data_IF_998485247585
#
_entry.id   IF_998485247585
#
_cell.length_a   1.000
_cell.length_b   1.000
_cell.length_c   1.000
_cell.angle_alpha   90.00
_cell.angle_beta   90.00
_cell.angle_gamma   90.00
#
_symmetry.space_group_name_H-M   'P 1'
#
loop_
_entity.id
_entity.type
_entity.pdbx_description
1 polymer ?
#
# COMPACT_ATOMS: atom_id res chain seq x y z
N UNK A 1 27.93 -20.82 2.07
CA UNK A 1 27.51 -19.75 0.90
C UNK A 1 27.17 -19.68 0.07
N UNK A 2 25.87 -18.66 0.68
CA UNK A 2 25.20 -18.19 -0.65
C UNK A 2 25.72 -17.38 -1.80
N UNK A 3 25.67 -17.71 -3.41
CA UNK A 3 26.16 -16.69 -3.99
C UNK A 3 25.59 -15.07 -4.03
N UNK A 4 26.14 -14.24 -3.99
CA UNK A 4 25.93 -12.90 -4.32
C UNK A 4 25.81 -12.64 -5.65
N UNK A 5 24.63 -12.49 -6.22
CA UNK A 5 24.31 -12.20 -7.90
C UNK A 5 22.75 -12.57 -8.27
N UNK A 6 22.22 -13.76 -7.58
CA UNK A 6 20.41 -13.48 -8.07
C UNK A 6 19.78 -13.32 -7.14
N UNK A 7 19.45 -11.72 -6.59
CA UNK A 7 17.72 -11.96 -6.22
C UNK A 7 16.69 -12.11 -7.19
N UNK A 8 15.97 -12.99 -7.00
CA UNK A 8 14.71 -13.54 -8.50
C UNK A 8 13.74 -12.55 -8.19
N UNK A 9 14.19 -11.67 -9.51
CA UNK A 9 12.94 -10.66 -9.46
C UNK A 9 11.54 -11.52 -9.91
N UNK A 10 10.64 -10.45 -9.76
CA UNK A 10 9.62 -11.23 -9.46
C UNK A 10 8.40 -10.17 -9.90
N UNK A 11 7.79 -11.05 -11.39
CA UNK A 11 7.27 -10.45 -12.59
C UNK A 11 5.65 -10.79 -12.89
N UNK A 12 4.81 -9.99 -12.88
CA UNK A 12 3.33 -10.31 -13.04
C UNK A 12 2.81 -9.39 -13.77
N UNK A 13 1.69 -9.62 -14.37
CA UNK A 13 1.07 -8.54 -14.63
C UNK A 13 0.12 -7.42 -14.08
N UNK A 14 -0.01 -6.53 -14.19
CA UNK A 14 -0.73 -5.43 -13.31
C UNK A 14 -1.96 -5.15 -14.06
N UNK A 15 -3.08 -5.70 -13.04
CA UNK A 15 -4.71 -5.85 -13.58
C UNK A 15 -5.18 -4.45 -13.89
N UNK A 16 -4.45 -3.26 -14.02
CA UNK A 16 -5.41 -2.27 -14.41
C UNK A 16 -4.84 -1.99 -15.83
N UNK A 17 -3.45 -2.40 -16.20
CA UNK A 17 -2.56 -1.56 -17.57
C UNK A 17 -2.54 -2.83 -18.38
N UNK A 18 -2.47 -4.12 -18.07
CA UNK A 18 -2.14 -5.45 -18.49
C UNK A 18 -0.69 -5.75 -18.78
N UNK A 19 -0.03 -4.29 -18.44
CA UNK A 19 1.73 -4.48 -18.42
C UNK A 19 2.34 -5.32 -17.58
N UNK A 20 3.70 -6.29 -17.69
CA UNK A 20 4.21 -6.58 -16.67
C UNK A 20 4.80 -5.72 -16.21
N UNK A 21 5.21 -6.09 -14.81
CA UNK A 21 5.60 -5.66 -14.07
C UNK A 21 6.48 -5.87 -13.06
N UNK A 22 7.80 -5.84 -13.00
CA UNK A 22 8.82 -6.28 -12.42
C UNK A 22 8.88 -5.90 -10.55
N UNK A 23 8.89 -6.13 -9.43
CA UNK A 23 9.43 -6.11 -8.08
C UNK A 23 10.78 -6.21 -7.54
N UNK A 24 11.46 -5.57 -7.37
CA UNK A 24 12.83 -5.54 -6.62
C UNK A 24 13.09 -5.12 -5.58
N UNK A 25 13.75 -6.18 -5.34
CA UNK A 25 14.35 -5.91 -3.51
C UNK A 25 14.97 -4.78 -3.14
N UNK A 26 14.25 -3.14 -2.75
CA UNK A 26 14.76 -1.66 -2.11
C UNK A 26 15.47 -2.03 -0.99
N UNK A 27 17.37 -2.36 -0.93
CA UNK A 27 18.00 -2.19 -0.14
C UNK A 27 17.96 -1.61 1.03
N UNK A 28 17.68 -0.19 -0.02
CA UNK A 28 17.74 1.05 1.33
C UNK A 28 16.21 0.79 2.50
N UNK A 29 15.13 0.02 1.39
CA UNK A 29 13.42 0.55 2.36
C UNK A 29 13.81 -1.01 3.22
N UNK A 30 14.96 -1.75 3.21
CA UNK A 30 14.43 -3.23 3.55
C UNK A 30 13.34 -3.88 2.67
N UNK A 31 12.65 -3.61 1.45
CA UNK A 31 11.69 -4.33 0.98
C UNK A 31 11.35 -4.81 -0.55
N UNK A 32 10.41 -5.30 -0.89
CA UNK A 32 10.30 -5.76 -1.92
C UNK A 32 9.52 -4.78 -2.56
N UNK A 33 9.71 -3.62 -3.68
CA UNK A 33 8.86 -2.99 -4.11
C UNK A 33 9.27 -2.95 -5.53
N UNK A 34 7.36 -2.17 -6.30
CA UNK A 34 7.96 -1.91 -8.31
C UNK A 34 7.49 -0.11 -8.26
N UNK A 35 8.17 0.46 -9.07
CA UNK A 35 8.01 1.78 -9.22
C UNK A 35 7.03 1.74 -10.69
N UNK A 36 5.52 1.53 -10.71
CA UNK A 36 4.34 1.03 -11.72
C UNK A 36 4.16 2.37 -11.78
N UNK A 37 5.17 3.63 -12.05
CA UNK A 37 4.23 5.10 -11.78
C UNK A 37 2.42 5.45 -12.67
N UNK A 38 1.88 5.99 -12.29
CA UNK A 38 0.71 6.23 -12.54
C UNK A 38 -0.40 4.99 -12.66
N UNK A 39 -0.08 3.90 -12.18
CA UNK A 39 -0.88 2.97 -12.41
C UNK A 39 -0.77 2.71 -11.36
N UNK A 40 -0.74 0.63 -10.77
CA UNK A 40 -0.92 0.43 -9.09
C UNK A 40 0.66 0.30 -8.59
N UNK A 41 1.08 0.36 -7.18
CA UNK A 41 2.41 -0.02 -7.21
C UNK A 41 2.30 -1.38 -6.44
N UNK A 42 2.96 -2.26 -6.41
CA UNK A 42 3.06 -3.46 -5.59
C UNK A 42 4.15 -3.85 -4.85
N UNK A 43 4.47 -4.22 -3.57
CA UNK A 43 4.76 -4.71 -2.59
C UNK A 43 4.98 -6.43 -2.40
N UNK A 44 6.18 -7.01 -1.88
CA UNK A 44 5.99 -8.22 -1.72
C UNK A 44 6.00 -8.74 0.04
N UNK A 45 4.95 -9.02 0.80
CA UNK A 45 5.26 -9.87 2.20
C UNK A 45 5.22 -10.87 1.88
N UNK A 46 6.78 -11.64 2.52
CA UNK A 46 6.95 -12.75 2.76
C UNK A 46 6.46 -13.39 4.01
N UNK A 47 6.28 -12.36 5.63
CA UNK A 47 6.10 -13.00 6.49
C UNK A 47 4.59 -12.20 7.23
N UNK A 48 3.58 -13.02 7.41
CA UNK A 48 2.79 -12.23 7.35
C UNK A 48 2.34 -12.09 9.00
N UNK A 49 1.96 -11.38 9.79
CA UNK A 49 1.77 -10.91 11.06
C UNK A 49 1.34 -11.68 11.71
N UNK A 50 0.28 -12.31 11.52
CA UNK A 50 -0.28 -13.40 12.31
C UNK A 50 -0.75 -14.68 11.72
N UNK A 51 -0.54 -15.83 12.34
CA UNK A 51 -0.82 -17.24 12.84
C UNK A 51 -2.18 -17.73 11.45
N UNK A 52 -1.83 -17.84 10.27
CA UNK A 52 -2.26 -18.43 9.00
C UNK A 52 -1.79 -19.79 8.63
N UNK A 53 -2.44 -20.85 7.77
CA UNK A 53 -1.73 -21.96 7.60
C UNK A 53 -1.20 -21.45 6.51
N UNK A 54 0.25 -22.00 6.17
CA UNK A 54 1.50 -21.90 5.33
C UNK A 54 0.81 -21.46 4.14
N UNK A 55 1.09 -20.12 3.70
CA UNK A 55 0.87 -19.66 2.19
C UNK A 55 2.16 -20.15 1.42
N UNK A 56 1.96 -21.11 0.25
CA UNK A 56 2.99 -21.74 -0.12
C UNK A 56 3.86 -20.74 -1.07
N UNK A 57 3.65 -19.01 -0.92
CA UNK A 57 4.69 -18.74 -1.27
C UNK A 57 4.65 -17.09 -1.00
N UNK A 58 5.17 -16.56 -1.43
CA UNK A 58 4.94 -14.63 -1.33
C UNK A 58 4.04 -13.91 -1.45
N UNK A 59 3.18 -13.39 -0.87
CA UNK A 59 1.78 -12.79 -0.94
C UNK A 59 2.40 -11.27 -2.14
N UNK A 60 1.97 -10.90 -3.23
CA UNK A 60 2.38 -9.60 -3.72
C UNK A 60 0.87 -9.05 -3.34
N UNK A 61 1.18 -8.00 -2.47
CA UNK A 61 0.19 -7.01 -2.61
C UNK A 61 0.47 -5.55 -3.79
N UNK A 62 -1.06 -5.50 -4.26
CA UNK A 62 -1.00 -4.51 -4.47
C UNK A 62 -1.07 -3.03 -3.31
N UNK A 63 -0.42 -1.91 -3.57
CA UNK A 63 -0.27 -1.11 -3.27
C UNK A 63 -1.21 0.38 -2.86
N UNK A 64 -2.11 0.53 -2.08
CA UNK A 64 -3.27 1.24 -2.61
C UNK A 64 -2.59 2.90 -1.30
N UNK A 65 -2.25 4.19 -1.62
CA UNK A 65 -2.54 5.32 -0.74
C UNK A 65 -3.57 5.73 -0.46
N UNK A 66 -4.25 6.20 0.38
CA UNK A 66 -4.87 6.88 0.96
C UNK A 66 -4.89 8.42 0.21
N UNK A 67 -5.64 9.05 -0.05
CA UNK A 67 -5.58 10.11 0.29
C UNK A 67 -5.34 11.66 1.01
N UNK A 68 -5.13 10.89 2.27
CA UNK A 68 -4.52 11.07 3.39
C UNK A 68 -3.24 11.02 3.86
N UNK A 69 -2.76 9.90 3.07
CA UNK A 69 -1.08 9.46 3.17
C UNK A 69 -0.53 9.96 1.94
N UNK A 70 -1.24 10.34 0.94
CA UNK A 70 -0.36 11.44 -0.11
C UNK A 70 -0.49 12.53 0.18
N UNK A 71 -1.62 13.35 1.27
CA UNK A 71 -1.12 14.73 1.80
C UNK A 71 -0.34 14.37 2.76
N UNK A 72 -0.39 14.07 3.75
CA UNK A 72 0.92 13.94 4.79
C UNK A 72 2.04 13.86 3.98
N UNK A 73 2.42 12.91 3.06
CA UNK A 73 3.72 12.86 2.14
C UNK A 73 4.31 14.02 1.56
N UNK A 74 3.27 14.68 0.75
CA UNK A 74 3.02 16.15 0.14
C UNK A 74 3.67 17.14 1.33
N UNK A 75 2.85 17.30 2.30
CA UNK A 75 3.30 18.21 3.26
C UNK A 75 4.76 17.74 4.57
N UNK A 76 5.28 16.59 4.03
CA UNK A 76 6.72 16.67 4.43
C UNK A 76 7.31 17.02 3.01
N UNK A 77 7.68 16.59 2.24
CA UNK A 77 7.90 17.40 0.81
C UNK A 77 7.85 18.98 0.73
N UNK A 78 7.01 19.46 1.36
CA UNK A 78 6.65 20.68 1.40
C UNK A 78 7.95 21.74 2.15
N UNK A 79 7.86 20.92 3.11
CA UNK A 79 8.88 21.49 4.89
C UNK A 79 10.31 20.96 3.91
N UNK A 80 10.74 20.12 3.47
CA UNK A 80 11.79 20.09 3.10
C UNK A 80 12.17 21.06 2.14
N UNK A 81 11.24 21.06 1.07
CA UNK A 81 11.58 22.42 0.15
C UNK A 81 11.89 23.56 0.63
N UNK A 82 11.15 23.93 1.27
CA UNK A 82 11.48 25.61 2.38
C UNK A 82 12.58 25.20 3.01
N UNK A 83 13.61 24.67 3.29
CA UNK A 83 14.83 24.50 3.93
C UNK A 83 15.97 24.21 2.77
N UNK A 84 15.29 23.45 1.44
CA UNK A 84 16.56 22.98 0.53
C UNK A 84 16.71 24.46 -0.08
N UNK A 85 18.12 24.57 0.05
CA UNK A 85 18.93 25.85 -1.18
C UNK A 85 19.46 24.96 -2.20
N UNK A 86 19.67 24.20 -2.52
CA UNK A 86 20.22 23.46 -3.96
C UNK A 86 19.05 23.38 -5.19
N UNK A 87 19.18 24.42 -5.69
CA UNK A 87 18.14 24.11 -7.12
C UNK A 87 17.56 23.07 -7.83
N UNK A 88 18.96 21.89 -7.69
CA UNK A 88 18.57 21.02 -8.56
C UNK A 88 17.80 20.04 -7.91
N UNK A 89 17.99 20.10 -6.54
CA UNK A 89 17.61 19.35 -5.28
C UNK A 89 15.87 19.72 -5.13
N UNK A 90 15.84 21.28 -5.47
CA UNK A 90 14.29 22.00 -4.98
C UNK A 90 13.11 21.28 -6.12
N UNK A 91 14.36 21.59 -7.56
CA UNK A 91 13.41 20.78 -9.22
C UNK A 91 12.98 19.23 -8.76
N UNK A 92 13.63 18.96 -7.78
CA UNK A 92 13.28 17.32 -8.03
C UNK A 92 12.22 17.36 -6.77
N UNK A 93 12.26 17.80 -5.92
CA UNK A 93 11.19 18.19 -5.10
C UNK A 93 9.94 18.48 -5.52
N UNK A 94 9.81 19.33 -6.26
CA UNK A 94 8.65 19.86 -7.05
C UNK A 94 7.87 19.16 -7.57
N UNK A 95 8.98 18.37 -8.35
CA UNK A 95 8.62 17.61 -9.68
C UNK A 95 8.17 16.06 -8.39
N UNK A 96 8.45 15.65 -7.16
CA UNK A 96 7.94 14.94 -6.51
C UNK A 96 6.11 15.17 -5.92
N UNK A 97 6.59 15.94 -5.61
CA UNK A 97 5.50 16.84 -5.06
C UNK A 97 4.18 17.09 -5.91
N UNK A 98 4.74 17.28 -7.03
CA UNK A 98 3.51 17.19 -8.68
C UNK A 98 3.07 16.11 -9.13
N UNK A 99 3.73 15.26 -8.73
CA UNK A 99 3.48 13.92 -9.18
C UNK A 99 2.47 12.92 -7.72
N UNK A 100 3.01 13.18 -6.83
CA UNK A 100 2.05 13.30 -5.78
C UNK A 100 0.72 13.43 -5.77
N UNK A 101 0.49 14.78 -6.04
CA UNK A 101 -0.66 15.15 -5.80
C UNK A 101 -1.65 14.61 -6.82
N UNK A 102 -0.76 14.67 -8.07
CA UNK A 102 -1.61 13.79 -9.09
C UNK A 102 -2.37 12.73 -8.85
N UNK A 103 -1.74 11.87 -7.94
CA UNK A 103 -2.62 10.32 -7.29
C UNK A 103 -3.72 10.79 -6.72
N UNK A 104 -3.80 11.78 -6.38
CA UNK A 104 -5.26 12.05 -5.22
C UNK A 104 -6.62 11.64 -5.85
N UNK A 105 -7.79 10.99 -5.21
CA UNK A 105 -8.86 10.44 -5.71
C UNK A 105 -8.52 9.26 -6.51
N UNK A 106 -6.89 8.67 -6.92
CA UNK A 106 -6.32 7.39 -7.72
C UNK A 106 -7.63 6.06 -7.29
N UNK A 107 -7.34 5.96 -5.67
CA UNK A 107 -7.51 4.61 -4.94
C UNK A 107 -9.10 4.50 -4.87
N UNK A 108 -9.88 5.53 -5.04
CA UNK A 108 -11.57 5.32 -4.93
C UNK A 108 -11.73 5.04 -6.48
N UNK A 109 -10.94 5.84 -7.40
CA UNK A 109 -11.48 5.79 -8.71
C UNK A 109 -10.98 4.41 -9.21
N UNK A 110 -10.21 3.41 -9.00
CA UNK A 110 -10.15 2.18 -9.37
C UNK A 110 -10.27 1.15 -8.22
N UNK A 111 -10.88 1.44 -7.18
CA UNK A 111 -11.43 0.53 -5.90
C UNK A 111 -12.05 -0.74 -6.28
N UNK A 112 -13.52 -0.45 -7.15
CA UNK A 112 -13.52 -1.76 -7.68
C UNK A 112 -13.63 -2.46 -8.90
N UNK A 113 -12.00 -2.35 -9.11
CA UNK A 113 -11.28 -3.34 -10.24
C UNK A 113 -10.37 -3.87 -9.15
N UNK A 114 -9.95 -3.07 -8.09
CA UNK A 114 -8.98 -3.73 -7.28
C UNK A 114 -9.28 -4.96 -6.20
N UNK A 115 -10.73 -4.63 -5.69
CA UNK A 115 -11.55 -5.40 -5.15
C UNK A 115 -11.73 -6.94 -6.21
N UNK A 116 -11.58 -6.88 -7.42
CA UNK A 116 -11.87 -7.61 -8.00
C UNK A 116 -10.40 -7.97 -8.72
N UNK A 117 -9.80 -7.80 -8.87
CA UNK A 117 -8.10 -8.36 -8.53
C UNK A 117 -7.97 -9.36 -7.22
N UNK A 118 -8.57 -8.36 -5.72
CA UNK A 118 -7.91 -9.32 -4.58
C UNK A 118 -9.02 -10.62 -4.91
N UNK A 119 -10.19 -10.85 -5.49
CA UNK A 119 -11.03 -11.54 -5.44
C UNK A 119 -10.64 -12.97 -6.39
N UNK A 120 -9.96 -12.47 -7.28
CA UNK A 120 -9.14 -13.43 -8.16
C UNK A 120 -8.22 -14.47 -7.31
N UNK A 121 -7.55 -13.49 -5.86
CA UNK A 121 -6.82 -14.46 -5.25
C UNK A 121 -5.21 -14.62 -5.66
N UNK A 122 -4.73 -13.31 -6.87
CA UNK A 122 -3.71 -13.53 -7.25
C UNK A 122 -3.20 -12.27 -6.69
N UNK A 123 -3.44 -11.32 -5.91
CA UNK A 123 -3.14 -10.15 -4.86
C UNK A 123 -3.48 -10.20 -3.74
N UNK A 124 -2.87 -9.83 -3.08
CA UNK A 124 -3.26 -8.70 -1.98
C UNK A 124 -3.34 -7.34 -1.94
N UNK A 125 -4.31 -6.94 -1.15
CA UNK A 125 -4.64 -5.59 -1.26
C UNK A 125 -3.72 -4.73 -0.16
N UNK A 126 -2.81 -3.78 -0.30
CA UNK A 126 -1.90 -3.02 1.11
C UNK A 126 -2.32 -1.77 1.02
N UNK A 127 -3.21 -1.46 2.06
CA UNK A 127 -3.74 0.23 1.43
C UNK A 127 -3.06 0.99 2.51
N UNK A 128 -2.12 1.88 2.41
CA UNK A 128 -1.58 2.80 3.23
C UNK A 128 -2.23 3.95 4.09
N UNK A 129 -2.51 3.83 4.95
CA UNK A 129 -3.64 5.15 5.75
C UNK A 129 -3.05 6.37 6.07
N UNK A 130 -1.63 6.12 6.94
CA UNK A 130 -0.89 7.39 6.96
C UNK A 130 0.58 6.34 7.45
N UNK A 131 1.63 8.16 7.59
CA UNK A 131 2.78 7.24 8.63
C UNK A 131 2.49 6.26 9.69
N UNK A 132 2.95 5.20 9.18
CA UNK A 132 2.99 4.05 9.95
C UNK A 132 1.96 3.27 10.35
N UNK A 133 0.86 3.43 9.51
CA UNK A 133 -0.99 3.15 9.73
C UNK A 133 -1.05 2.29 8.34
N UNK A 134 -1.27 1.29 8.59
CA UNK A 134 -1.72 0.32 7.07
C UNK A 134 -2.73 -0.49 7.23
N UNK A 135 -3.37 -1.42 6.12
CA UNK A 135 -4.19 -2.63 6.45
C UNK A 135 -3.60 -3.23 5.21
N UNK A 136 -3.73 -4.78 5.31
CA UNK A 136 -3.49 -5.40 4.59
C UNK A 136 -4.84 -6.51 4.60
N UNK A 137 -4.95 -7.07 3.20
CA UNK A 137 -6.30 -8.23 2.84
C UNK A 137 -5.78 -8.97 1.90
N UNK A 138 -5.94 -10.18 2.09
CA UNK A 138 -5.89 -11.56 0.74
C UNK A 138 -6.55 -12.56 0.91
N UNK A 139 -6.97 -12.47 -0.01
CA UNK A 139 -7.60 -14.12 -0.63
C UNK A 139 -6.67 -15.41 -0.16
N UNK A 140 -7.39 -16.24 0.97
CA UNK A 140 -6.54 -17.57 0.75
C UNK A 140 -8.60 -19.07 1.30
N UNK A 141 -7.96 -19.37 0.13
CA UNK A 141 -9.07 -20.16 -0.58
C UNK A 141 -10.88 -19.64 -0.59
N UNK A 142 -11.39 -19.95 -0.30
CA UNK A 142 -12.88 -19.13 0.09
C UNK A 142 -13.11 -18.37 1.19
N UNK A 143 -11.72 -18.03 1.63
CA UNK A 143 -11.67 -16.88 2.82
C UNK A 143 -11.39 -15.59 2.79
N UNK A 144 -11.44 -14.41 2.58
CA UNK A 144 -10.53 -13.21 2.92
C UNK A 144 -10.19 -12.58 4.46
N UNK A 145 -9.04 -12.58 3.90
CA UNK A 145 -8.54 -12.36 5.97
C UNK A 145 -7.93 -10.71 5.54
N UNK A 146 -7.88 -10.10 6.53
CA UNK A 146 -7.20 -8.59 6.49
C UNK A 146 -6.55 -8.48 7.87
N UNK A 147 -5.49 -7.74 8.03
CA UNK A 147 -5.11 -7.54 9.37
C UNK A 147 -4.78 -5.87 8.91
N UNK A 148 -4.97 -5.04 10.10
CA UNK A 148 -4.59 -3.15 10.00
C UNK A 148 -3.73 -3.44 11.35
N UNK A 149 -2.53 -2.68 11.00
CA UNK A 149 -1.37 -2.20 12.26
C UNK A 149 -1.19 -0.53 11.99
N UNK A 150 -1.23 -0.24 12.86
CA UNK A 150 -0.90 1.50 13.36
C UNK A 150 0.48 1.28 14.74
N UNK A 151 1.19 2.11 14.03
CA UNK A 151 2.75 2.27 14.21
C UNK A 151 2.43 3.54 15.41
N UNK A 152 1.09 4.30 14.93
CA UNK A 152 1.29 5.77 15.67
C UNK A 152 1.10 5.39 17.48
N UNK A 153 2.09 5.33 18.24
CA UNK A 153 1.95 5.24 20.03
C UNK A 153 0.95 5.92 20.15
N UNK A 154 0.58 7.49 19.84
CA UNK A 154 -1.13 8.04 20.68
C UNK A 154 -2.02 7.56 20.24
N UNK A 155 -2.26 6.66 19.32
CA UNK A 155 -3.58 6.10 18.98
C UNK A 155 -3.46 4.16 19.17
N UNK A 156 -3.87 4.13 21.02
CA UNK A 156 -3.72 2.95 21.21
C UNK A 156 -3.77 1.46 19.98
N UNK A 157 -2.01 1.03 20.32
CA UNK A 157 -2.29 -0.08 18.89
C UNK A 157 -3.69 -0.44 18.10
N UNK A 158 -4.24 -0.44 16.75
CA UNK A 158 -5.52 -0.61 16.64
C UNK A 158 -4.79 -1.80 16.13
N UNK A 159 -4.73 -2.66 16.43
CA UNK A 159 -4.91 -3.84 15.51
C UNK A 159 -6.37 -4.54 15.33
N UNK A 160 -6.97 -4.49 13.93
CA UNK A 160 -8.15 -4.81 13.28
C UNK A 160 -7.87 -6.26 12.42
N UNK A 161 -8.51 -7.30 12.68
CA UNK A 161 -8.39 -8.84 12.41
C UNK A 161 -10.13 -8.44 11.23
N UNK A 162 -9.64 -9.11 9.88
CA UNK A 162 -10.60 -9.65 9.46
C UNK A 162 -10.71 -10.88 8.62
N UNK A 163 -11.48 -11.86 8.96
CA UNK A 163 -11.97 -13.08 8.57
C UNK A 163 -13.22 -13.32 8.25
N UNK A 164 -13.52 -13.68 6.85
CA UNK A 164 -14.57 -13.30 6.05
C UNK A 164 -14.75 -14.22 4.83
N UNK A 165 -15.94 -14.67 4.42
CA UNK A 165 -16.24 -15.02 3.07
C UNK A 165 -17.21 -14.26 2.44
N UNK A 166 -17.47 -13.12 3.11
CA UNK A 166 -18.45 -12.35 2.67
C UNK A 166 -17.91 -11.15 1.65
N UNK A 167 -18.25 -10.79 0.72
CA UNK A 167 -17.84 -9.53 -0.31
C UNK A 167 -18.04 -8.51 0.31
N UNK A 168 -19.41 -8.39 0.91
CA UNK A 168 -20.00 -6.79 1.81
C UNK A 168 -18.95 -6.60 2.72
N UNK A 169 -18.29 -7.40 3.64
CA UNK A 169 -17.50 -7.15 4.82
C UNK A 169 -16.34 -6.65 4.34
N UNK A 170 -15.93 -7.40 3.34
CA UNK A 170 -14.14 -7.18 2.46
C UNK A 170 -14.52 -5.74 2.27
N UNK A 171 -15.32 -5.30 1.27
CA UNK A 171 -15.67 -3.95 0.99
C UNK A 171 -15.67 -2.94 1.64
N UNK A 172 -16.38 -3.01 3.18
CA UNK A 172 -16.47 -2.17 4.08
C UNK A 172 -14.98 -2.05 4.91
N UNK A 173 -14.09 -2.90 4.77
CA UNK A 173 -13.18 -2.91 5.58
C UNK A 173 -12.10 -2.31 4.71
N UNK A 174 -11.85 -3.03 3.49
CA UNK A 174 -10.92 -2.01 2.45
C UNK A 174 -11.04 -0.23 2.57
N UNK A 175 -12.68 0.14 2.51
CA UNK A 175 -13.23 1.48 2.40
C UNK A 175 -12.94 1.82 3.97
N UNK A 176 -13.23 1.58 5.14
CA UNK A 176 -12.45 2.09 6.11
C UNK A 176 -11.23 2.07 6.29
N UNK A 177 -10.41 1.63 5.81
CA UNK A 177 -8.91 1.79 6.01
C UNK A 177 -8.40 3.32 4.84
N UNK A 178 -9.19 3.14 3.66
CA UNK A 178 -8.85 3.82 3.21
C UNK A 178 -9.10 5.56 3.60
N UNK A 179 -10.42 5.43 4.48
CA UNK A 179 -10.84 6.85 4.98
C UNK A 179 -10.44 6.76 6.44
N UNK A 180 -9.76 6.24 7.06
CA UNK A 180 -9.15 5.95 8.28
C UNK A 180 -9.53 7.09 9.10
N UNK A 181 -8.65 8.59 8.32
CA UNK A 181 -8.28 9.79 9.05
C UNK A 181 -9.34 10.60 8.87
N UNK A 182 -10.43 10.00 7.27
CA UNK A 182 -11.01 11.39 7.53
C UNK A 182 -12.20 11.24 8.46
N UNK A 183 -12.58 9.78 8.90
CA UNK A 183 -13.70 9.50 10.14
C UNK A 183 -12.67 9.89 11.49
N UNK A 184 -11.68 9.69 11.61
CA UNK A 184 -11.16 10.75 12.49
C UNK A 184 -11.10 11.92 12.79
N UNK A 185 -11.04 12.52 11.79
CA UNK A 185 -11.32 14.04 11.85
C UNK A 185 -12.70 14.72 12.01
N UNK A 186 -13.64 13.80 11.98
CA UNK A 186 -15.06 14.12 12.30
C UNK A 186 -15.54 13.72 13.30
N UNK A 187 -14.80 12.78 14.17
CA UNK A 187 -15.03 13.20 15.78
C UNK A 187 -13.91 14.14 16.56
N UNK A 188 -13.12 15.29 15.97
CA UNK A 188 -12.55 16.18 16.56
C UNK A 188 -12.85 17.37 16.03
N UNK A 189 -13.99 17.78 15.63
CA UNK A 189 -14.84 18.85 15.52
C UNK A 189 -15.97 18.58 16.56
#
# INVERSE_FOLDING_TARGET
MVQVGFEPKIVFICPLCGKEVEVVYERGKGGWGSEHANCLNFTVLRTLPISQPTTYGPLVFITLESDFSVMEAVEKLREVLSEETDSLKRQKLEAGIKRLESRRGFAEKNMQRILEAIRSGVFGLKILSGKDTWAGVWRAGEKFFGIALSGNRLLRREEAILATSNQEELKKFVEYWLHYWEGGRAVSE
#
